data_IF_359211221985
#
_entry.id   IF_359211221985
#
_cell.length_a   1.000
_cell.length_b   1.000
_cell.length_c   1.000
_cell.angle_alpha   90.00
_cell.angle_beta   90.00
_cell.angle_gamma   90.00
#
_symmetry.space_group_name_H-M   'P 1'
#
loop_
_entity.id
_entity.type
_entity.pdbx_description
1 polymer ?
#
# COMPACT_ATOMS: atom_id res chain seq x y z
N UNK A 1 -7.41 -22.15 47.11
CA UNK A 1 -6.69 -21.97 45.30
C UNK A 1 -7.27 -21.71 44.17
N UNK A 2 -7.67 -20.45 44.05
CA UNK A 2 -6.32 -19.92 42.81
C UNK A 2 -7.19 -20.43 41.60
N UNK A 3 -8.13 -19.43 40.75
CA UNK A 3 -7.83 -18.29 40.22
C UNK A 3 -7.34 -18.11 39.04
N UNK A 4 -7.97 -18.21 37.91
CA UNK A 4 -7.71 -18.15 36.64
C UNK A 4 -9.38 -17.59 35.91
N UNK A 5 -9.40 -16.21 36.08
CA UNK A 5 -10.22 -15.60 34.65
C UNK A 5 -9.43 -15.33 33.40
N UNK A 6 -9.47 -15.93 32.40
CA UNK A 6 -8.97 -15.56 31.27
C UNK A 6 -9.69 -14.61 31.06
N UNK A 7 -9.37 -13.30 31.43
CA UNK A 7 -9.95 -12.11 30.34
C UNK A 7 -9.19 -12.56 28.95
N UNK A 8 -9.87 -12.71 27.76
CA UNK A 8 -9.73 -13.08 26.59
C UNK A 8 -10.10 -11.08 26.11
N UNK A 9 -8.90 -10.39 26.13
CA UNK A 9 -9.20 -8.83 25.57
C UNK A 9 -9.43 -9.47 24.18
N UNK A 10 -10.20 -9.67 23.40
CA UNK A 10 -10.59 -8.90 21.93
C UNK A 10 -10.24 -7.99 21.57
N UNK A 11 -9.11 -7.75 20.90
CA UNK A 11 -8.56 -6.46 20.46
C UNK A 11 -9.61 -6.28 18.97
N UNK A 12 -11.09 -5.47 19.47
CA UNK A 12 -11.69 -4.90 18.65
C UNK A 12 -10.64 -4.12 17.55
N UNK A 13 -9.73 -4.73 16.87
CA UNK A 13 -8.94 -3.96 15.36
C UNK A 13 -10.56 -3.62 14.66
N UNK A 14 -10.90 -2.38 14.52
CA UNK A 14 -12.12 -2.44 13.87
C UNK A 14 -11.32 -2.04 12.40
N UNK A 15 -11.54 -2.84 11.85
CA UNK A 15 -11.17 -2.97 10.14
C UNK A 15 -11.94 -1.20 9.87
N UNK A 16 -11.03 -0.15 10.03
CA UNK A 16 -11.47 0.85 8.50
C UNK A 16 -11.92 0.05 7.56
N UNK A 17 -12.67 -0.33 7.76
CA UNK A 17 -13.33 -0.44 5.72
C UNK A 17 -13.47 1.00 5.21
N UNK A 18 -12.55 0.96 4.79
CA UNK A 18 -12.73 2.19 3.87
C UNK A 18 -13.13 1.62 3.04
N UNK A 19 -14.81 2.02 2.54
CA UNK A 19 -15.47 1.93 1.93
C UNK A 19 -14.99 1.86 0.40
N UNK A 20 -14.81 0.50 -0.13
CA UNK A 20 -14.23 0.27 -1.73
C UNK A 20 -15.60 0.35 -2.34
N UNK A 21 -16.20 1.44 -2.53
CA UNK A 21 -17.58 2.08 -3.50
C UNK A 21 -16.93 2.46 -4.75
N UNK A 22 -17.27 1.60 -5.64
CA UNK A 22 -17.40 2.27 -7.07
C UNK A 22 -16.93 3.01 -7.53
N UNK A 23 -15.41 2.61 -8.25
CA UNK A 23 -15.19 3.18 -9.76
C UNK A 23 -13.82 2.79 -9.81
N UNK A 24 -13.26 2.30 -10.93
CA UNK A 24 -12.58 2.08 -11.40
C UNK A 24 -11.47 2.77 -11.91
N UNK A 25 -11.83 4.13 -12.28
CA UNK A 25 -11.28 5.54 -11.60
C UNK A 25 -10.68 5.84 -10.56
N UNK A 26 -11.41 5.58 -9.40
CA UNK A 26 -11.05 5.76 -8.22
C UNK A 26 -10.37 5.15 -7.16
N UNK A 27 -9.73 3.77 -7.99
CA UNK A 27 -9.16 2.72 -6.84
C UNK A 27 -7.95 3.32 -6.63
N UNK A 28 -8.08 2.90 -5.05
CA UNK A 28 -6.72 3.52 -4.36
C UNK A 28 -5.68 1.99 -4.43
N UNK A 29 -4.58 2.62 -4.06
CA UNK A 29 -3.64 1.69 -4.51
C UNK A 29 -2.17 1.93 -3.04
N UNK A 30 -2.66 1.17 -1.60
CA UNK A 30 -1.86 1.59 -0.66
C UNK A 30 -0.62 1.33 -0.47
N UNK A 31 0.21 1.91 0.00
CA UNK A 31 1.87 1.34 0.32
C UNK A 31 2.30 1.40 1.33
N UNK A 32 2.50 0.48 1.99
CA UNK A 32 2.31 -0.33 2.01
C UNK A 32 0.91 -1.02 1.65
N UNK A 33 0.84 -2.99 1.77
CA UNK A 33 -0.64 -2.88 1.74
C UNK A 33 -1.14 -3.31 3.78
N UNK A 34 -2.41 -3.18 3.98
CA UNK A 34 -2.71 -3.01 4.58
C UNK A 34 -2.01 -4.25 5.69
N UNK A 35 -1.53 -5.59 5.42
CA UNK A 35 -0.97 -6.66 6.32
C UNK A 35 0.02 -6.24 6.46
N UNK A 36 0.90 -4.99 6.46
CA UNK A 36 2.44 -4.57 6.26
C UNK A 36 2.16 -3.39 6.78
N UNK A 37 1.28 -2.82 6.84
CA UNK A 37 0.99 -1.42 7.41
C UNK A 37 2.23 -0.63 8.86
N UNK A 38 2.62 0.17 8.74
CA UNK A 38 3.84 0.41 9.41
C UNK A 38 4.94 0.21 9.35
N UNK A 39 4.90 -0.86 7.91
CA UNK A 39 6.13 -1.00 7.45
C UNK A 39 6.80 -0.01 6.48
N UNK A 40 7.95 0.19 6.25
CA UNK A 40 9.01 1.18 5.24
C UNK A 40 8.59 0.80 3.98
N UNK A 41 9.35 1.42 2.98
CA UNK A 41 9.64 0.56 1.63
C UNK A 41 11.17 1.13 1.01
N UNK A 42 11.67 -0.36 0.97
CA UNK A 42 13.04 0.29 0.69
C UNK A 42 13.15 0.23 -1.21
N UNK A 43 14.04 0.86 -1.68
CA UNK A 43 14.46 1.49 -3.19
C UNK A 43 14.30 0.68 -3.93
N UNK A 44 14.41 -1.11 -3.87
CA UNK A 44 13.95 -2.14 -4.95
C UNK A 44 12.47 -2.63 -4.71
N UNK A 45 11.75 -1.94 -3.85
CA UNK A 45 9.98 -1.83 -3.53
C UNK A 45 9.85 -3.12 -2.79
N UNK A 46 10.69 -3.78 -1.75
CA UNK A 46 10.44 -4.67 -0.49
C UNK A 46 9.98 -3.58 0.78
N UNK A 47 9.40 -4.60 1.39
CA UNK A 47 9.23 -4.02 2.48
C UNK A 47 9.71 -4.32 3.70
N UNK A 48 10.29 -2.98 4.52
CA UNK A 48 11.13 -3.43 5.68
C UNK A 48 11.29 -2.81 6.99
N UNK A 49 11.58 -3.36 7.73
CA UNK A 49 10.94 -2.51 8.83
C UNK A 49 11.86 -1.01 9.24
N UNK A 50 10.88 -0.34 10.27
CA UNK A 50 11.28 1.29 10.38
C UNK A 50 12.68 1.26 10.80
N UNK A 51 13.36 2.10 10.31
CA UNK A 51 14.97 2.79 10.52
C UNK A 51 15.79 1.75 9.70
N UNK A 52 15.58 0.94 8.94
CA UNK A 52 16.06 0.54 7.60
C UNK A 52 16.68 1.35 7.06
N UNK A 53 18.14 1.33 6.57
CA UNK A 53 19.11 2.33 5.61
C UNK A 53 18.53 2.60 4.10
N UNK A 54 17.90 3.43 3.70
CA UNK A 54 17.47 3.82 2.47
C UNK A 54 16.00 3.40 2.27
N UNK A 55 15.37 3.40 3.44
CA UNK A 55 14.07 3.12 3.49
C UNK A 55 13.02 4.27 3.67
N UNK A 56 11.79 4.27 2.92
CA UNK A 56 11.09 5.38 3.18
C UNK A 56 10.04 5.08 3.42
N UNK A 57 9.58 6.06 4.46
CA UNK A 57 7.79 5.82 5.10
C UNK A 57 6.99 6.09 4.04
N UNK A 58 5.92 4.96 4.51
CA UNK A 58 5.19 5.08 4.14
C UNK A 58 4.03 6.89 3.51
N UNK A 59 3.16 6.55 2.46
CA UNK A 59 2.32 8.18 2.14
C UNK A 59 1.45 7.77 3.40
N UNK A 60 1.14 9.20 3.72
CA UNK A 60 0.06 9.48 4.45
C UNK A 60 -1.53 9.15 3.94
N UNK A 61 -1.65 8.83 2.92
CA UNK A 61 -2.68 8.35 1.94
C UNK A 61 -2.36 7.43 1.29
N UNK A 62 -3.23 6.49 0.89
CA UNK A 62 -2.87 5.51 -0.56
C UNK A 62 -2.81 6.62 -2.02
N UNK A 63 -2.54 6.47 -3.06
CA UNK A 63 -2.22 6.69 -4.52
C UNK A 63 -3.62 5.91 -4.94
N UNK A 64 -4.17 7.37 -5.92
CA UNK A 64 -5.19 6.69 -6.69
C UNK A 64 -4.60 6.33 -7.93
N UNK A 65 -5.66 5.56 -8.81
CA UNK A 65 -5.24 4.37 -9.82
C UNK A 65 -4.75 5.37 -11.02
N UNK A 66 -5.37 6.77 -11.05
CA UNK A 66 -4.99 7.67 -12.35
C UNK A 66 -3.28 8.02 -11.55
N UNK A 67 -3.08 8.43 -10.57
CA UNK A 67 -1.55 8.63 -10.05
C UNK A 67 -0.95 7.64 -10.38
N UNK A 68 -0.91 6.74 -9.66
CA UNK A 68 -0.02 5.57 -10.30
C UNK A 68 0.17 5.28 -11.80
N UNK A 69 -0.54 5.28 -12.62
CA UNK A 69 -1.15 5.37 -13.91
C UNK A 69 0.05 6.41 -14.39
N UNK A 70 -0.28 7.48 -14.58
CA UNK A 70 0.62 8.34 -14.61
C UNK A 70 2.00 8.38 -14.49
N UNK A 71 2.51 7.82 -13.47
CA UNK A 71 3.81 7.68 -12.71
C UNK A 71 4.28 6.11 -13.02
N UNK A 72 3.65 5.50 -13.72
CA UNK A 72 3.99 4.04 -14.21
C UNK A 72 4.33 4.61 -16.05
N UNK A 73 3.92 5.81 -16.00
CA UNK A 73 4.04 6.26 -17.81
C UNK A 73 4.99 7.28 -17.67
N UNK A 74 5.87 7.37 -16.68
CA UNK A 74 7.37 8.56 -16.47
C UNK A 74 7.04 9.93 -15.85
N UNK A 75 5.93 9.66 -15.06
CA UNK A 75 5.75 10.96 -14.16
C UNK A 75 5.79 10.69 -12.53
N UNK A 76 5.74 11.66 -11.90
CA UNK A 76 6.12 11.05 -10.43
C UNK A 76 4.51 11.19 -9.68
N UNK A 77 4.49 10.35 -8.30
CA UNK A 77 3.80 10.16 -7.79
C UNK A 77 3.81 11.54 -6.69
N UNK A 78 2.60 12.01 -6.39
CA UNK A 78 2.89 13.42 -5.31
C UNK A 78 2.93 13.18 -4.12
N UNK A 79 3.42 14.62 -3.95
CA UNK A 79 4.77 14.62 -2.30
C UNK A 79 5.56 13.36 -2.93
N UNK A 80 6.34 12.89 -3.46
CA UNK A 80 7.43 12.17 -3.75
C UNK A 80 8.86 12.80 -3.81
N UNK A 81 9.85 12.37 -3.56
CA UNK A 81 11.42 12.41 -3.94
C UNK A 81 11.60 11.50 -5.16
N UNK A 82 12.57 11.85 -6.18
CA UNK A 82 12.71 10.98 -6.66
C UNK A 82 13.00 9.38 -6.29
N UNK A 83 13.78 9.45 -5.14
CA UNK A 83 13.99 8.08 -4.39
C UNK A 83 12.53 7.06 -3.82
N UNK A 84 12.31 7.91 -3.77
CA UNK A 84 10.70 7.42 -2.93
C UNK A 84 10.02 7.39 -3.64
N UNK A 85 9.52 8.13 -4.80
CA UNK A 85 8.97 7.50 -6.45
C UNK A 85 9.76 6.54 -6.63
N UNK A 86 10.59 6.15 -6.72
CA UNK A 86 11.24 4.86 -7.34
C UNK A 86 11.22 3.79 -6.30
N UNK A 87 11.03 3.88 -5.11
CA UNK A 87 10.77 3.15 -4.17
C UNK A 87 9.39 2.39 -4.25
N UNK A 88 8.35 3.33 -4.55
CA UNK A 88 7.30 3.35 -4.32
C UNK A 88 6.32 2.54 -5.41
N UNK A 89 7.07 2.91 -6.73
CA UNK A 89 6.71 2.26 -8.16
C UNK A 89 7.56 0.88 -8.38
N UNK A 90 8.32 0.25 -7.70
CA UNK A 90 9.09 -0.48 -7.40
C UNK A 90 8.19 -1.92 -6.56
N UNK A 91 7.79 -1.62 -5.44
CA UNK A 91 6.64 -1.77 -4.67
C UNK A 91 5.26 -2.31 -5.24
N UNK A 92 4.62 -1.15 -6.29
CA UNK A 92 3.52 -1.40 -7.06
C UNK A 92 3.45 -2.33 -8.32
N UNK A 93 5.05 -2.35 -8.54
CA UNK A 93 5.16 -3.34 -9.78
C UNK A 93 5.29 -4.61 -9.43
N UNK A 94 5.71 -4.90 -8.21
CA UNK A 94 5.63 -6.48 -7.42
C UNK A 94 4.77 -6.80 -6.81
N UNK A 95 3.16 -5.72 -6.52
CA UNK A 95 1.92 -6.36 -5.73
C UNK A 95 1.70 -7.85 -6.69
N UNK A 96 1.40 -8.76 -5.61
CA UNK A 96 1.42 -9.86 -6.01
C UNK A 96 -0.47 -10.07 -5.62
N UNK A 97 -1.24 -11.06 -6.51
CA UNK A 97 -2.68 -11.57 -6.16
C UNK A 97 -3.05 -11.47 -4.80
N UNK A 98 -3.79 -10.88 -4.08
CA UNK A 98 -4.41 -11.23 -2.34
C UNK A 98 -3.76 -9.81 -1.84
N UNK A 99 -2.50 -9.29 -2.25
CA UNK A 99 -2.44 -7.73 -1.82
C UNK A 99 -3.15 -6.46 -1.83
N UNK A 100 -3.13 -5.85 -1.32
CA UNK A 100 -3.74 -4.45 -1.13
C UNK A 100 -3.57 -3.67 -2.33
N UNK A 101 -4.77 -3.38 -3.20
CA UNK A 101 -4.46 -2.40 -4.50
C UNK A 101 -3.65 -2.91 -5.96
N UNK A 102 -3.65 -4.41 -5.65
CA UNK A 102 -3.10 -5.09 -6.72
C UNK A 102 -4.49 -5.43 -7.94
N UNK A 103 -5.50 -5.34 -7.17
CA UNK A 103 -6.39 -5.86 -8.67
C UNK A 103 -7.00 -4.30 -9.23
N UNK A 104 -6.41 -2.87 -8.40
CA UNK A 104 -6.72 -1.90 -9.17
C UNK A 104 -5.20 -1.47 -10.09
N UNK A 105 -3.93 -2.04 -9.67
CA UNK A 105 -3.10 -2.33 -10.52
C UNK A 105 -2.95 -2.80 -11.46
N UNK A 106 -3.96 -4.57 -11.30
CA UNK A 106 -4.11 -4.95 -12.47
C UNK A 106 -4.71 -4.45 -13.62
N UNK A 107 -5.73 -3.84 -13.11
CA UNK A 107 -6.69 -2.92 -14.10
C UNK A 107 -6.05 -1.53 -14.95
N UNK A 108 -5.30 -1.11 -14.09
CA UNK A 108 -4.33 -0.25 -15.09
C UNK A 108 -3.49 -0.72 -15.97
N UNK A 109 -3.50 -2.21 -16.20
CA UNK A 109 -2.50 -2.72 -16.92
C UNK A 109 -3.13 -2.80 -17.99
N UNK A 110 -4.41 -3.37 -17.70
CA UNK A 110 -5.65 -3.85 -19.19
C UNK A 110 -4.96 -2.67 -20.36
N UNK A 111 -4.88 -2.59 -21.33
CA UNK A 111 -4.59 -1.47 -22.30
C UNK A 111 -6.48 -1.56 -22.48
N UNK A 112 -7.08 -0.43 -22.60
CA UNK A 112 -8.25 -0.30 -23.29
C UNK A 112 -8.43 -0.46 -24.39
N UNK A 113 -9.49 -1.58 -24.59
CA UNK A 113 -9.59 -1.99 -26.08
C UNK A 113 -9.97 -0.84 -26.84
#
# INVERSE_FOLDING_TARGET
MLGALGASTVVAIRPALAQTTGSVLTCEIPIPDQARAGSYIALDGSTVPARTLFAFAPPSRPYTGEEVKRALQGGMLPNTNYFSNQAYLNYIRRLQRGQGGFTCYASLQMPGG
#
